data_IF_730090947384
#
_entry.id   IF_730090947384
#
_cell.length_a   1.000
_cell.length_b   1.000
_cell.length_c   1.000
_cell.angle_alpha   90.00
_cell.angle_beta   90.00
_cell.angle_gamma   90.00
#
_symmetry.space_group_name_H-M   'P 1'
#
loop_
_entity.id
_entity.type
_entity.pdbx_description
1 polymer ?
#
# COMPACT_ATOMS: atom_id res chain seq x y z
N UNK A 1 -25.56 -15.74 -60.51
CA UNK A 1 -25.66 -15.30 -59.42
C UNK A 1 -26.08 -16.47 -57.80
N UNK A 2 -27.02 -17.74 -58.42
CA UNK A 2 -27.90 -18.08 -57.55
C UNK A 2 -27.48 -18.87 -56.47
N UNK A 3 -25.51 -19.13 -56.89
CA UNK A 3 -24.67 -20.72 -55.83
C UNK A 3 -24.38 -19.64 -54.74
N UNK A 4 -24.04 -17.88 -54.79
CA UNK A 4 -23.60 -17.70 -53.70
C UNK A 4 -24.81 -17.35 -52.55
N UNK A 5 -26.04 -16.94 -53.12
CA UNK A 5 -27.06 -17.09 -52.19
C UNK A 5 -27.24 -17.98 -51.46
N UNK A 6 -27.24 -19.40 -51.89
CA UNK A 6 -27.67 -20.90 -51.58
C UNK A 6 -26.40 -21.18 -50.49
N UNK A 7 -25.53 -20.32 -50.49
CA UNK A 7 -24.35 -20.47 -49.72
C UNK A 7 -24.53 -20.10 -48.26
N UNK A 8 -24.62 -18.57 -48.63
CA UNK A 8 -24.72 -17.59 -47.88
C UNK A 8 -26.22 -18.06 -46.90
N UNK A 9 -27.69 -18.47 -47.49
CA UNK A 9 -28.56 -18.84 -47.03
C UNK A 9 -28.11 -20.42 -45.59
N UNK A 10 -27.51 -20.97 -46.22
CA UNK A 10 -26.82 -22.35 -45.47
C UNK A 10 -25.81 -21.42 -44.18
N UNK A 11 -25.12 -20.60 -44.28
CA UNK A 11 -24.33 -20.39 -43.38
C UNK A 11 -25.11 -19.51 -42.21
N UNK A 12 -26.03 -18.86 -42.73
CA UNK A 12 -27.26 -18.02 -41.81
C UNK A 12 -27.84 -18.68 -41.00
N UNK A 13 -28.43 -20.19 -41.70
CA UNK A 13 -29.18 -21.07 -41.05
C UNK A 13 -28.85 -21.95 -39.84
N UNK A 14 -27.31 -21.91 -39.91
CA UNK A 14 -25.71 -22.50 -38.41
C UNK A 14 -25.94 -21.15 -37.72
N UNK A 15 -25.39 -20.23 -38.01
CA UNK A 15 -25.11 -19.09 -37.54
C UNK A 15 -26.23 -18.38 -36.37
N UNK A 16 -27.48 -18.11 -37.05
CA UNK A 16 -28.69 -17.61 -35.94
C UNK A 16 -29.44 -18.75 -34.76
N UNK A 17 -29.51 -19.69 -34.92
CA UNK A 17 -29.43 -21.01 -33.38
C UNK A 17 -27.99 -20.75 -32.74
N UNK A 18 -26.86 -20.60 -33.41
CA UNK A 18 -25.68 -20.78 -32.49
C UNK A 18 -25.32 -18.93 -31.87
N UNK A 19 -25.88 -17.97 -32.19
CA UNK A 19 -26.29 -16.67 -31.72
C UNK A 19 -27.49 -16.99 -30.47
N UNK A 20 -28.58 -17.25 -31.25
CA UNK A 20 -29.59 -17.92 -29.83
C UNK A 20 -29.17 -18.53 -28.91
N UNK A 21 -28.79 -19.40 -28.94
CA UNK A 21 -28.01 -20.42 -27.62
C UNK A 21 -26.84 -19.18 -26.81
N UNK A 22 -25.99 -18.28 -27.15
CA UNK A 22 -25.52 -17.77 -26.80
C UNK A 22 -26.05 -16.74 -26.15
N UNK A 23 -27.12 -16.19 -26.52
CA UNK A 23 -27.86 -15.38 -25.82
C UNK A 23 -28.83 -15.73 -24.12
N UNK A 24 -28.88 -17.29 -23.78
CA UNK A 24 -29.01 -17.65 -22.83
C UNK A 24 -28.40 -17.51 -21.99
N UNK A 25 -26.88 -16.86 -22.15
CA UNK A 25 -25.60 -16.76 -21.45
C UNK A 25 -26.04 -15.63 -21.18
N UNK A 26 -26.79 -14.61 -21.21
CA UNK A 26 -27.19 -13.14 -20.47
C UNK A 26 -28.59 -13.08 -19.92
N UNK A 27 -29.05 -14.20 -19.76
CA UNK A 27 -30.55 -14.14 -18.69
C UNK A 27 -30.56 -13.75 -17.39
N UNK A 28 -30.20 -13.09 -17.13
CA UNK A 28 -28.92 -12.74 -15.71
C UNK A 28 -29.85 -11.55 -14.81
N UNK A 29 -30.64 -10.54 -15.17
CA UNK A 29 -31.00 -9.41 -14.92
C UNK A 29 -32.19 -9.36 -14.25
N UNK A 30 -33.10 -10.08 -14.18
CA UNK A 30 -33.65 -9.89 -12.64
C UNK A 30 -33.42 -11.03 -11.92
N UNK A 31 -32.85 -12.02 -11.93
CA UNK A 31 -32.17 -12.92 -10.71
C UNK A 31 -30.86 -12.76 -10.11
N UNK A 32 -29.71 -12.51 -10.86
CA UNK A 32 -28.56 -11.48 -10.89
C UNK A 32 -28.63 -10.86 -9.84
N UNK A 33 -29.54 -9.48 -10.76
CA UNK A 33 -29.66 -8.31 -9.37
C UNK A 33 -30.39 -8.49 -8.12
N UNK A 34 -31.36 -9.25 -8.02
CA UNK A 34 -31.38 -10.17 -6.60
C UNK A 34 -30.31 -10.19 -5.72
N UNK A 35 -29.56 -11.56 -6.04
CA UNK A 35 -28.77 -11.78 -5.57
C UNK A 35 -27.30 -11.03 -5.63
N UNK A 36 -26.95 -10.11 -6.34
CA UNK A 36 -25.68 -9.34 -5.98
C UNK A 36 -25.01 -8.79 -4.42
N UNK A 37 -25.97 -8.48 -4.08
CA UNK A 37 -25.72 -8.46 -2.57
C UNK A 37 -24.64 -9.55 -2.11
N UNK A 38 -25.32 -10.60 -2.26
CA UNK A 38 -25.13 -12.10 -1.58
C UNK A 38 -23.71 -12.07 -2.09
N UNK A 39 -23.59 -12.49 -3.47
CA UNK A 39 -22.22 -12.16 -4.37
C UNK A 39 -21.11 -11.48 -3.69
N UNK A 40 -21.63 -10.25 -3.57
CA UNK A 40 -20.45 -8.98 -3.39
C UNK A 40 -19.87 -9.55 -1.83
N UNK A 41 -21.23 -9.77 -1.09
CA UNK A 41 -20.61 -9.98 0.67
C UNK A 41 -19.57 -11.62 0.55
N UNK A 42 -19.78 -12.36 -0.14
CA UNK A 42 -19.77 -13.64 -0.15
C UNK A 42 -17.91 -13.45 -0.47
N UNK A 43 -17.92 -12.77 -1.85
CA UNK A 43 -16.11 -12.42 -2.22
C UNK A 43 -15.41 -11.48 -1.38
N UNK A 44 -16.30 -10.34 -0.41
CA UNK A 44 -15.80 -9.72 0.44
C UNK A 44 -15.18 -10.36 1.62
N UNK A 45 -15.79 -11.17 2.04
CA UNK A 45 -15.66 -12.34 2.37
C UNK A 45 -14.41 -13.09 2.23
N UNK A 46 -13.91 -13.92 1.21
CA UNK A 46 -13.12 -14.46 0.22
C UNK A 46 -11.98 -13.43 0.61
N UNK A 47 -11.87 -12.01 0.65
CA UNK A 47 -11.23 -11.39 0.28
C UNK A 47 -10.33 -10.45 1.37
N UNK A 48 -10.97 -10.95 2.58
CA UNK A 48 -10.83 -10.47 3.88
C UNK A 48 -9.66 -12.02 4.56
N UNK A 49 -8.16 -11.06 4.88
CA UNK A 49 -7.45 -12.38 5.21
C UNK A 49 -7.46 -12.69 7.08
N UNK A 50 -8.16 -11.70 7.34
CA UNK A 50 -8.27 -11.89 8.95
C UNK A 50 -9.64 -11.06 9.55
N UNK A 51 -10.79 -11.01 9.47
CA UNK A 51 -11.94 -10.65 10.17
C UNK A 51 -11.61 -9.88 11.36
N UNK A 52 -10.98 -10.55 12.39
CA UNK A 52 -10.50 -9.85 13.59
C UNK A 52 -9.59 -9.35 13.95
N UNK A 53 -9.05 -8.63 12.83
CA UNK A 53 -7.38 -8.37 12.91
C UNK A 53 -7.32 -7.08 13.97
N UNK A 54 -8.12 -6.57 14.07
CA UNK A 54 -8.13 -5.97 15.22
C UNK A 54 -8.28 -5.47 17.01
N UNK A 55 -8.53 -6.81 16.95
CA UNK A 55 -8.65 -7.80 18.13
C UNK A 55 -7.15 -8.20 18.45
N UNK A 56 -7.35 -8.88 17.32
CA UNK A 56 -5.64 -10.09 16.95
C UNK A 56 -4.34 -9.38 17.75
N UNK A 57 -4.78 -8.47 16.40
CA UNK A 57 -3.36 -7.20 16.27
C UNK A 57 -3.72 -5.88 16.41
N UNK A 58 -3.98 -5.44 17.69
CA UNK A 58 -4.17 -4.21 17.65
C UNK A 58 -2.89 -3.28 17.37
N UNK A 59 -3.44 -2.03 16.79
CA UNK A 59 -2.37 -1.48 15.70
C UNK A 59 -0.94 -0.96 17.07
N UNK A 60 -0.23 -0.71 16.64
CA UNK A 60 1.12 -0.03 18.19
C UNK A 60 0.47 1.42 18.06
N UNK A 61 0.40 2.09 19.05
CA UNK A 61 0.06 3.36 19.11
C UNK A 61 1.54 3.94 18.32
N UNK A 62 0.89 4.85 17.25
CA UNK A 62 2.04 5.71 16.45
C UNK A 62 2.86 6.18 17.12
N UNK A 63 3.82 7.14 15.77
CA UNK A 63 4.65 8.36 16.48
C UNK A 63 4.17 9.25 16.67
N UNK A 64 4.30 10.24 18.09
CA UNK A 64 3.96 10.98 18.36
C UNK A 64 4.92 12.19 17.10
N UNK A 65 3.17 13.59 17.16
CA UNK A 65 3.40 14.40 15.98
C UNK A 65 4.94 15.07 16.16
N UNK A 66 5.32 15.16 17.11
CA UNK A 66 6.85 15.76 17.37
C UNK A 66 8.21 15.15 17.29
N UNK A 67 7.86 13.85 17.85
CA UNK A 67 8.96 12.87 17.29
C UNK A 67 8.84 12.79 15.87
N UNK A 68 7.95 12.47 14.97
CA UNK A 68 7.83 12.88 13.96
C UNK A 68 8.01 13.69 12.90
N UNK A 69 8.10 15.08 13.49
CA UNK A 69 8.80 16.21 12.93
C UNK A 69 10.58 16.65 13.33
N UNK A 70 10.64 16.00 14.78
CA UNK A 70 11.81 15.87 14.87
C UNK A 70 13.37 14.99 14.26
N UNK A 71 12.57 13.32 13.53
CA UNK A 71 13.15 12.61 13.28
C UNK A 71 12.81 13.29 11.06
N UNK A 72 11.64 14.00 10.43
CA UNK A 72 12.43 14.61 9.40
C UNK A 72 13.26 15.45 9.50
N UNK A 73 13.21 15.99 10.68
CA UNK A 73 14.60 17.43 10.61
C UNK A 73 15.85 17.10 10.94
N UNK A 74 15.95 16.04 11.59
CA UNK A 74 17.26 15.03 11.69
C UNK A 74 17.72 14.49 10.53
N UNK A 75 16.75 13.69 10.03
CA UNK A 75 16.98 13.35 8.26
C UNK A 75 17.23 14.23 7.32
N UNK A 76 16.39 15.53 7.42
CA UNK A 76 16.96 16.62 6.83
C UNK A 76 18.10 17.07 6.93
N UNK A 77 18.60 17.10 8.18
CA UNK A 77 19.95 17.73 8.72
C UNK A 77 20.68 16.57 8.01
N UNK A 78 21.22 15.54 8.33
CA UNK A 78 21.89 14.19 7.66
C UNK A 78 22.56 14.89 6.52
N UNK A 79 21.63 15.03 5.80
CA UNK A 79 22.04 15.97 4.03
C UNK A 79 22.62 16.74 3.98
N UNK A 80 23.09 17.93 5.38
CA UNK A 80 23.27 19.24 5.23
C UNK A 80 24.62 19.29 5.57
N UNK A 81 24.63 18.14 6.79
CA UNK A 81 26.39 17.80 7.55
C UNK A 81 26.81 16.22 7.41
N UNK A 82 27.61 15.95 6.59
CA UNK A 82 28.26 14.81 6.61
C UNK A 82 28.61 14.64 8.55
N UNK A 83 28.27 13.76 9.11
CA UNK A 83 28.15 13.39 10.31
C UNK A 83 30.25 13.27 10.54
N UNK A 84 30.21 14.30 11.12
CA UNK A 84 31.84 14.18 11.64
C UNK A 84 31.99 12.90 12.38
N UNK A 85 32.28 12.03 11.88
CA UNK A 85 33.10 10.59 12.30
C UNK A 85 34.01 11.29 13.20
N UNK A 86 33.75 11.68 14.73
CA UNK A 86 34.81 11.56 15.90
C UNK A 86 35.45 10.18 15.89
N UNK A 87 37.24 10.39 14.58
CA UNK A 87 38.04 9.48 14.50
C UNK A 87 38.19 8.41 15.46
N UNK A 88 37.10 7.84 14.44
CA UNK A 88 37.41 5.83 14.39
C UNK A 88 38.76 5.40 15.13
N UNK A 89 39.84 5.75 15.18
CA UNK A 89 41.22 6.16 15.21
C UNK A 89 41.57 6.35 16.95
N UNK A 90 41.18 6.18 18.10
CA UNK A 90 42.22 6.35 18.82
C UNK A 90 42.80 4.96 19.10
N UNK A 91 43.26 4.43 18.25
CA UNK A 91 44.81 3.73 18.88
C UNK A 91 45.94 4.51 18.60
N UNK A 92 46.42 5.02 19.56
CA UNK A 92 47.80 5.97 19.43
C UNK A 92 48.11 6.52 20.27
N UNK A 93 48.49 6.04 21.80
CA UNK A 93 49.94 6.18 22.39
C UNK A 93 50.05 7.87 22.70
N UNK A 94 49.52 8.75 24.18
CA UNK A 94 50.63 9.93 24.31
C UNK A 94 50.52 10.99 24.25
N UNK A 95 49.71 11.92 24.73
CA UNK A 95 51.07 13.13 25.16
C UNK A 95 49.38 14.11 25.38
N UNK A 96 49.15 14.29 26.58
CA UNK A 96 48.67 15.95 27.02
C UNK A 96 48.54 17.04 25.92
N UNK A 97 47.22 17.46 25.88
CA UNK A 97 46.64 18.65 25.39
C UNK A 97 44.85 19.04 25.91
N UNK A 98 45.02 20.38 26.22
CA UNK A 98 43.94 21.07 26.82
C UNK A 98 41.90 20.27 26.41
N UNK A 99 41.72 20.01 27.66
CA UNK A 99 40.58 19.09 26.87
C UNK A 99 39.34 20.01 26.47
N UNK A 100 39.22 19.97 25.42
CA UNK A 100 38.07 20.39 24.77
C UNK A 100 36.74 19.99 25.63
N UNK A 101 36.37 21.06 26.49
CA UNK A 101 34.75 20.75 26.93
C UNK A 101 34.25 21.01 25.75
N UNK A 102 33.45 19.03 25.74
CA UNK A 102 32.53 18.81 25.04
C UNK A 102 31.21 19.92 25.28
N UNK A 103 31.33 20.70 24.14
CA UNK A 103 29.59 21.15 24.60
C UNK A 103 28.89 19.90 24.14
N UNK A 104 28.65 19.02 24.46
CA UNK A 104 27.32 18.37 24.42
C UNK A 104 26.30 19.44 24.36
N UNK A 105 25.89 20.01 22.80
CA UNK A 105 24.38 20.77 22.89
C UNK A 105 23.53 19.86 23.32
N UNK A 106 23.19 20.16 24.37
CA UNK A 106 21.95 19.04 24.63
C UNK A 106 20.67 19.89 24.26
N UNK A 107 19.97 18.68 23.44
CA UNK A 107 18.47 19.61 22.98
C UNK A 107 18.08 20.13 24.09
N UNK A 108 17.98 21.59 23.92
CA UNK A 108 16.71 22.03 24.64
C UNK A 108 15.49 21.24 25.07
N UNK A 109 15.05 21.09 26.41
CA UNK A 109 13.67 20.61 26.61
C UNK A 109 12.86 20.88 25.85
N UNK A 110 12.00 21.07 24.96
CA UNK A 110 11.11 21.60 24.11
C UNK A 110 9.90 22.39 25.72
N UNK A 111 10.00 23.48 25.86
CA UNK A 111 9.46 24.15 26.80
C UNK A 111 8.04 23.83 27.04
N UNK A 112 7.41 23.43 27.98
CA UNK A 112 6.56 23.09 28.77
C UNK A 112 5.71 24.53 28.46
N UNK A 113 5.24 24.75 27.59
CA UNK A 113 3.92 25.52 27.80
C UNK A 113 2.16 25.10 28.86
N UNK A 114 1.86 25.38 29.25
CA UNK A 114 0.37 25.76 29.56
C UNK A 114 -0.14 25.99 27.86
#
# INVERSE_FOLDING_TARGET
>A
MTNRTISFSRWAALLVPACLTLNGCMSTTPDFDRHFGESVRSFTAAQIIDPDAATKNPSTPGVDGKAAVGAMANYSASFKAPPRTANAFVIGVGGSGPGAAADSGGMAAPANGE
#
